data_IF_105308251461
#
_entry.id   IF_105308251461
#
_cell.length_a   1.000
_cell.length_b   1.000
_cell.length_c   1.000
_cell.angle_alpha   90.00
_cell.angle_beta   90.00
_cell.angle_gamma   90.00
#
_symmetry.space_group_name_H-M   'P 1'
#
loop_
_entity.id
_entity.type
_entity.pdbx_description
1 polymer ?
#
# COMPACT_ATOMS: atom_id res chain seq x y z
N UNK A 1 68.33 -4.00 -26.67
CA UNK A 1 68.09 -2.81 -25.54
C UNK A 1 66.52 -2.50 -26.10
N UNK A 2 65.59 -2.65 -25.43
CA UNK A 2 64.22 -2.79 -25.64
C UNK A 2 63.64 -1.87 -24.03
N UNK A 3 63.50 -0.79 -24.79
CA UNK A 3 63.19 0.45 -23.79
C UNK A 3 61.21 0.09 -23.33
N UNK A 4 60.63 -0.15 -21.96
CA UNK A 4 59.31 -0.37 -21.80
C UNK A 4 59.01 0.83 -21.55
N UNK A 5 57.72 1.47 -22.50
CA UNK A 5 56.87 2.16 -21.96
C UNK A 5 55.93 2.17 -21.16
N UNK A 6 56.26 3.27 -20.05
CA UNK A 6 55.10 3.33 -19.03
C UNK A 6 54.01 3.46 -19.13
N UNK A 7 53.06 2.23 -18.73
CA UNK A 7 51.30 2.65 -18.96
C UNK A 7 50.91 3.87 -18.12
N UNK A 8 50.24 4.77 -18.73
CA UNK A 8 49.49 5.71 -18.43
C UNK A 8 48.19 5.21 -18.01
N UNK A 9 47.85 4.65 -17.05
CA UNK A 9 46.53 4.70 -16.53
C UNK A 9 45.52 5.87 -16.73
N UNK A 10 44.94 6.66 -17.20
CA UNK A 10 44.01 7.71 -16.91
C UNK A 10 42.50 7.13 -16.29
N UNK A 11 43.01 7.82 -14.91
CA UNK A 11 41.88 7.81 -14.23
C UNK A 11 41.34 9.39 -14.53
N UNK A 12 40.57 9.08 -15.44
CA UNK A 12 39.32 10.16 -16.28
C UNK A 12 38.50 10.47 -14.79
N UNK A 13 38.63 11.63 -14.27
CA UNK A 13 38.18 12.24 -13.07
C UNK A 13 36.77 12.27 -13.43
N UNK A 14 36.33 11.91 -12.43
CA UNK A 14 34.58 11.67 -11.80
C UNK A 14 34.62 12.39 -10.74
N UNK A 15 34.34 13.86 -11.95
CA UNK A 15 33.99 15.48 -10.81
C UNK A 15 33.27 15.33 -9.71
N UNK A 16 33.85 15.26 -8.51
CA UNK A 16 33.05 15.29 -7.37
C UNK A 16 31.36 16.26 -7.51
N UNK A 17 30.92 17.09 -8.03
CA UNK A 17 29.63 17.22 -8.08
C UNK A 17 28.58 16.33 -8.98
N UNK A 18 29.33 15.55 -10.26
CA UNK A 18 28.52 14.49 -10.75
C UNK A 18 28.13 13.49 -9.57
N UNK A 19 29.08 13.29 -8.79
CA UNK A 19 28.58 12.05 -7.90
C UNK A 19 28.19 12.74 -6.84
N UNK A 20 27.83 14.28 -6.30
CA UNK A 20 26.58 14.54 -5.36
C UNK A 20 25.24 14.69 -6.26
N UNK A 21 25.32 14.90 -7.30
CA UNK A 21 24.27 14.82 -8.03
C UNK A 21 23.54 13.99 -8.51
N UNK A 22 24.35 13.11 -8.80
CA UNK A 22 23.80 11.48 -8.28
C UNK A 22 23.20 11.08 -7.00
N UNK A 23 23.87 11.36 -6.15
CA UNK A 23 23.07 11.00 -5.01
C UNK A 23 22.19 11.63 -5.02
N UNK A 24 21.62 12.85 -4.76
CA UNK A 24 20.64 13.87 -4.88
C UNK A 24 19.22 13.44 -5.72
N UNK A 25 19.75 12.69 -6.77
CA UNK A 25 18.72 12.14 -7.99
C UNK A 25 18.65 10.61 -7.47
N UNK A 26 19.60 10.26 -6.52
CA UNK A 26 19.00 8.91 -6.30
C UNK A 26 18.04 8.67 -4.77
N UNK A 27 18.21 9.70 -4.04
CA UNK A 27 17.91 10.34 -3.06
C UNK A 27 16.18 10.57 -3.09
N UNK A 28 16.13 11.34 -4.24
CA UNK A 28 14.88 12.16 -4.68
C UNK A 28 13.60 10.74 -5.32
N UNK A 29 14.24 9.37 -6.02
CA UNK A 29 13.23 8.63 -6.28
C UNK A 29 12.91 7.48 -5.26
N UNK A 30 13.69 7.85 -3.68
CA UNK A 30 13.13 6.86 -2.90
C UNK A 30 12.09 6.84 -1.69
N UNK A 31 11.90 7.86 -1.89
CA UNK A 31 11.18 8.92 -0.63
C UNK A 31 9.67 9.05 -0.86
N UNK A 32 9.14 8.10 -0.96
CA UNK A 32 7.62 7.81 -0.76
C UNK A 32 7.62 7.34 0.60
N UNK A 33 6.84 8.78 0.88
CA UNK A 33 6.49 8.68 2.79
C UNK A 33 5.49 8.05 2.43
N UNK A 34 5.53 6.99 3.70
CA UNK A 34 4.35 6.54 3.73
C UNK A 34 3.16 7.06 4.12
N UNK A 35 1.96 6.97 3.86
CA UNK A 35 0.45 7.45 3.83
C UNK A 35 0.29 8.05 5.26
N UNK A 36 -0.53 9.47 5.36
CA UNK A 36 -0.45 9.98 6.98
C UNK A 36 -1.78 8.97 7.61
N UNK A 37 -1.55 8.48 8.92
CA UNK A 37 -2.78 8.40 9.60
C UNK A 37 -3.31 9.02 10.24
N UNK A 38 -4.71 9.14 9.68
CA UNK A 38 -5.45 10.12 11.24
C UNK A 38 -5.85 10.16 12.37
N UNK A 39 -5.69 10.93 12.65
CA UNK A 39 -5.88 10.93 14.37
C UNK A 39 -7.02 10.70 14.81
N UNK A 40 -7.03 9.59 15.53
CA UNK A 40 -7.91 9.07 16.33
C UNK A 40 -9.27 9.77 16.63
N UNK A 41 -9.27 11.16 17.03
CA UNK A 41 -10.00 11.75 17.43
C UNK A 41 -10.82 12.42 16.48
N UNK A 42 -10.40 12.51 15.04
CA UNK A 42 -11.14 12.90 13.93
C UNK A 42 -11.96 11.63 12.94
N UNK A 43 -11.65 10.56 14.00
CA UNK A 43 -12.47 8.87 12.77
C UNK A 43 -14.48 9.28 13.48
N UNK A 44 -14.28 10.00 14.62
CA UNK A 44 -15.96 10.15 14.92
C UNK A 44 -16.46 9.07 16.31
N UNK A 45 -15.54 8.38 17.04
CA UNK A 45 -16.06 7.39 17.69
C UNK A 45 -16.41 8.08 18.93
N UNK A 46 -16.06 8.98 19.33
CA UNK A 46 -16.62 9.94 20.16
C UNK A 46 -17.70 9.80 20.62
N UNK A 47 -18.82 9.26 19.80
CA UNK A 47 -19.98 8.78 20.61
C UNK A 47 -20.52 7.58 20.11
N UNK A 48 -19.67 6.61 20.28
CA UNK A 48 -19.67 5.12 19.87
C UNK A 48 -19.99 4.59 20.97
N UNK A 49 -19.83 3.43 21.21
CA UNK A 49 -20.61 2.23 22.31
C UNK A 49 -19.01 2.67 22.83
N UNK A 50 -19.33 2.30 24.43
CA UNK A 50 -18.19 2.36 25.31
C UNK A 50 -17.52 0.65 24.83
N UNK A 51 -17.74 -0.13 24.25
CA UNK A 51 -16.74 -1.38 23.88
C UNK A 51 -16.21 -1.51 22.45
N UNK A 52 -17.02 -0.06 21.65
CA UNK A 52 -16.02 0.44 20.18
C UNK A 52 -15.09 1.05 20.13
N UNK A 53 -15.48 2.08 21.15
CA UNK A 53 -14.29 3.28 21.88
C UNK A 53 -13.05 2.21 22.07
N UNK A 54 -13.20 1.27 23.34
CA UNK A 54 -12.04 0.94 24.13
C UNK A 54 -11.23 -0.01 22.81
N UNK A 55 -12.29 -1.26 21.53
CA UNK A 55 -11.20 -1.88 20.90
C UNK A 55 -10.61 -1.29 20.01
N UNK A 56 -11.69 0.16 19.48
CA UNK A 56 -10.68 1.06 18.61
C UNK A 56 -9.19 1.93 19.34
N UNK A 57 -9.40 2.29 20.34
CA UNK A 57 -8.38 2.96 21.81
C UNK A 57 -7.42 2.11 21.60
N UNK A 58 -7.24 0.66 21.68
CA UNK A 58 -6.43 -0.42 21.89
C UNK A 58 -5.74 -0.76 20.73
N UNK A 59 -6.42 -0.99 19.31
CA UNK A 59 -6.28 -1.21 18.19
C UNK A 59 -5.21 0.21 18.05
N UNK A 60 -6.01 1.07 17.66
CA UNK A 60 -4.68 2.84 17.46
C UNK A 60 -3.54 2.64 18.34
N UNK A 61 -2.99 2.36 19.53
CA UNK A 61 -2.17 2.20 20.88
C UNK A 61 -1.14 1.52 20.15
N UNK A 62 -1.89 -0.08 19.83
CA UNK A 62 -0.79 -1.09 19.52
C UNK A 62 -0.33 -0.56 18.06
N UNK A 63 -1.01 -0.12 17.35
CA UNK A 63 -0.80 1.03 16.06
C UNK A 63 0.91 1.83 16.37
N UNK A 64 0.51 2.82 17.13
CA UNK A 64 1.41 3.85 17.60
C UNK A 64 2.69 3.08 18.27
N UNK A 65 2.72 2.34 18.91
CA UNK A 65 3.84 1.75 19.48
C UNK A 65 4.95 0.79 18.44
N UNK A 66 4.44 0.57 17.00
CA UNK A 66 5.47 0.23 16.02
C UNK A 66 4.41 0.36 14.72
N UNK A 67 4.65 1.93 13.96
CA UNK A 67 3.36 2.26 13.20
C UNK A 67 4.16 1.92 11.76
N UNK A 68 5.10 0.92 11.91
CA UNK A 68 6.05 0.38 10.75
C UNK A 68 6.00 -0.89 11.02
N UNK A 69 4.77 -1.62 11.43
CA UNK A 69 4.52 -2.94 11.34
C UNK A 69 3.42 -2.99 10.74
N UNK A 70 3.74 -4.15 9.28
CA UNK A 70 2.76 -4.20 8.75
C UNK A 70 1.37 -4.71 9.04
N UNK A 71 1.25 -5.75 10.05
CA UNK A 71 0.57 -6.58 10.60
C UNK A 71 -0.29 -5.94 11.28
N UNK A 72 0.51 -4.69 12.65
CA UNK A 72 -0.49 -3.27 12.76
C UNK A 72 -1.59 -2.75 12.62
N UNK A 73 -0.65 -1.95 10.99
CA UNK A 73 -1.32 -1.57 9.96
C UNK A 73 -2.35 -1.95 9.95
N UNK A 74 -2.54 -3.34 9.00
CA UNK A 74 -3.43 -4.39 8.58
C UNK A 74 -4.55 -4.51 9.21
N UNK A 75 -4.56 -5.15 10.83
CA UNK A 75 -5.23 -4.85 11.69
C UNK A 75 -6.03 -3.69 11.68
N UNK A 76 -5.27 -2.47 12.43
CA UNK A 76 -5.90 -1.45 12.82
C UNK A 76 -6.92 -1.15 11.26
N UNK A 77 -6.45 -1.25 9.84
CA UNK A 77 -7.01 -1.28 8.55
C UNK A 77 -8.67 -2.20 8.67
N UNK A 78 -8.60 -3.42 8.94
CA UNK A 78 -9.69 -3.98 9.17
C UNK A 78 -10.60 -3.90 9.94
N UNK A 79 -10.35 -3.15 11.10
CA UNK A 79 -11.09 -2.87 12.16
C UNK A 79 -11.62 -1.86 11.70
N UNK A 80 -11.12 -1.07 11.18
CA UNK A 80 -11.68 0.68 10.76
C UNK A 80 -12.63 0.41 9.82
N UNK A 81 -12.33 -0.40 8.49
CA UNK A 81 -13.17 -0.89 7.42
C UNK A 81 -14.68 -1.40 8.19
N UNK A 82 -14.32 -2.49 9.16
CA UNK A 82 -15.67 -3.41 9.85
C UNK A 82 -16.45 -1.97 10.39
N UNK A 83 -15.98 -0.58 11.16
CA UNK A 83 -16.77 0.36 11.28
C UNK A 83 -17.20 1.50 9.85
N UNK A 84 -17.22 1.63 8.67
CA UNK A 84 -17.29 2.11 7.85
C UNK A 84 -16.17 3.32 7.38
N UNK A 85 -15.23 3.22 8.19
CA UNK A 85 -13.87 4.41 8.01
C UNK A 85 -13.27 3.80 7.00
N UNK A 86 -14.09 3.65 5.05
CA UNK A 86 -13.28 3.01 4.68
C UNK A 86 -11.79 4.25 3.68
N UNK A 87 -12.23 5.08 3.76
CA UNK A 87 -10.98 6.27 4.11
C UNK A 87 -9.59 6.01 5.04
N UNK A 88 -9.78 5.57 6.19
CA UNK A 88 -9.08 5.10 7.05
C UNK A 88 -8.27 3.72 6.28
N UNK A 89 -9.11 3.02 6.10
CA UNK A 89 -8.94 1.89 6.14
C UNK A 89 -7.77 1.84 4.92
N UNK A 90 -8.23 2.22 4.16
CA UNK A 90 -7.96 2.58 2.65
C UNK A 90 -5.81 2.59 3.10
N UNK A 91 -5.46 3.96 3.58
CA UNK A 91 -4.41 4.56 4.13
C UNK A 91 -3.73 3.33 4.89
N UNK A 92 -4.36 2.51 5.61
CA UNK A 92 -3.80 1.66 6.98
C UNK A 92 -3.45 0.23 5.95
N UNK A 93 -4.48 -0.33 5.01
CA UNK A 93 -3.89 -1.52 4.03
C UNK A 93 -3.05 -0.64 2.98
N UNK A 94 -2.87 0.84 2.40
CA UNK A 94 -1.96 0.60 1.63
C UNK A 94 -0.51 1.01 2.68
N UNK A 95 0.09 1.11 3.76
CA UNK A 95 1.16 1.75 4.28
C UNK A 95 1.28 -0.08 4.65
N UNK A 96 0.61 -0.88 4.97
CA UNK A 96 0.57 -2.08 5.26
C UNK A 96 1.46 -3.24 4.21
N UNK A 97 0.67 -3.10 3.00
CA UNK A 97 1.32 -3.39 1.75
C UNK A 97 2.77 -2.91 1.37
N UNK A 98 2.71 -1.44 1.56
CA UNK A 98 4.36 -1.28 1.16
C UNK A 98 5.31 -1.81 2.30
N UNK A 99 5.00 -1.58 3.25
CA UNK A 99 5.46 -2.48 4.16
C UNK A 99 5.74 -3.90 4.00
N UNK A 100 5.48 -4.65 3.41
CA UNK A 100 5.18 -5.94 3.15
C UNK A 100 4.41 -6.32 1.83
N UNK A 101 5.30 -5.74 0.93
CA UNK A 101 4.88 -6.49 -0.42
C UNK A 101 4.26 -7.68 -1.31
N UNK A 102 5.16 -8.78 -0.27
CA UNK A 102 4.68 -9.87 -0.66
C UNK A 102 3.69 -10.36 -0.17
N UNK A 103 2.72 -10.15 1.19
CA UNK A 103 1.76 -10.51 1.75
C UNK A 103 0.19 -10.11 1.42
N UNK A 104 -0.33 -11.45 0.32
CA UNK A 104 -1.33 -11.29 -0.30
C UNK A 104 -2.64 -10.62 0.22
N UNK A 105 -2.74 -10.96 2.24
CA UNK A 105 -3.52 -10.81 2.82
C UNK A 105 -3.74 -8.32 2.83
N UNK A 106 -3.10 -8.30 2.77
CA UNK A 106 -2.90 -6.52 2.53
C UNK A 106 -3.59 -5.67 1.23
N UNK A 107 -3.17 -6.55 -0.11
CA UNK A 107 -3.35 -6.27 -1.63
C UNK A 107 -4.85 -6.70 -1.40
N UNK A 108 -5.42 -7.71 -1.11
CA UNK A 108 -6.60 -8.59 -1.03
C UNK A 108 -7.44 -7.16 -0.34
N UNK A 109 -7.35 -7.50 1.07
CA UNK A 109 -8.30 -6.09 2.04
C UNK A 109 -8.43 -5.06 1.28
N UNK A 110 -7.07 -4.30 0.92
CA UNK A 110 -7.34 -2.92 -0.12
C UNK A 110 -8.61 -3.19 -1.19
N UNK A 111 -8.03 -3.99 -2.24
CA UNK A 111 -9.03 -4.45 -3.25
C UNK A 111 -10.32 -4.60 -2.54
N UNK A 112 -10.69 -5.24 -1.70
CA UNK A 112 -12.07 -5.07 -1.23
C UNK A 112 -12.97 -4.03 -0.90
N UNK A 113 -12.15 -3.05 -0.26
CA UNK A 113 -12.08 -2.07 0.20
C UNK A 113 -12.10 -0.46 -1.14
N UNK A 114 -11.11 -0.92 -1.95
CA UNK A 114 -11.92 -0.19 -2.85
C UNK A 114 -13.10 -0.43 -3.83
N UNK A 115 -13.25 -1.94 -3.79
CA UNK A 115 -14.41 -2.53 -4.45
C UNK A 115 -15.84 -1.88 -3.41
N UNK A 116 -15.97 -1.82 -2.49
CA UNK A 116 -16.78 -0.91 -1.34
C UNK A 116 -17.21 0.63 -1.66
N UNK A 117 -15.83 0.95 -2.28
CA UNK A 117 -15.84 2.77 -2.78
C UNK A 117 -15.91 2.89 -4.32
N UNK A 118 -16.43 1.70 -4.74
CA UNK A 118 -17.15 1.62 -6.11
C UNK A 118 -15.55 2.65 -7.57
N UNK A 119 -14.54 1.72 -6.71
CA UNK A 119 -13.37 2.00 -7.06
C UNK A 119 -12.92 0.82 -8.00
N UNK A 120 -13.44 0.71 -9.15
CA UNK A 120 -13.54 -1.22 -9.38
C UNK A 120 -12.32 -1.22 -10.43
N UNK A 121 -11.92 -0.31 -11.43
CA UNK A 121 -10.35 -0.61 -11.69
C UNK A 121 -8.98 -0.72 -11.19
N UNK A 122 -9.49 0.23 -9.79
CA UNK A 122 -8.01 0.11 -8.71
C UNK A 122 -8.23 -1.53 -8.15
N UNK A 123 -9.53 -1.08 -7.73
CA UNK A 123 -9.63 -3.01 -7.18
C UNK A 123 -9.24 -4.39 -8.27
N UNK A 124 -9.56 -3.91 -9.24
CA UNK A 124 -9.42 -4.89 -10.37
C UNK A 124 -8.28 -5.08 -10.38
N UNK A 125 -6.91 -4.27 -10.29
CA UNK A 125 -5.60 -4.10 -10.69
C UNK A 125 -4.99 -4.63 -9.20
N UNK A 126 -5.40 -4.38 -8.08
CA UNK A 126 -4.76 -5.50 -6.84
C UNK A 126 -5.41 -6.47 -6.66
N UNK A 127 -6.49 -7.10 -7.34
CA UNK A 127 -7.41 -8.87 -7.57
C UNK A 127 -5.94 -9.18 -7.94
N UNK A 128 -5.81 -8.59 -9.06
CA UNK A 128 -5.25 -9.49 -10.34
C UNK A 128 -3.17 -9.78 -9.54
N UNK A 129 -2.60 -8.62 -8.79
CA UNK A 129 -1.73 -8.16 -7.53
C UNK A 129 -1.67 -9.48 -6.91
N UNK A 130 -2.85 -9.31 -6.13
CA UNK A 130 -3.18 -10.25 -4.73
C UNK A 130 -2.76 -11.99 -5.71
N UNK A 131 -3.59 -12.02 -6.92
CA UNK A 131 -3.78 -13.67 -7.35
C UNK A 131 -1.87 -13.58 -7.90
N UNK A 132 -1.21 -12.71 -8.06
CA UNK A 132 0.25 -12.50 -8.21
C UNK A 132 1.20 -13.37 -7.52
N UNK A 133 0.90 -12.75 -5.97
CA UNK A 133 1.20 -13.25 -5.19
C UNK A 133 1.14 -14.23 -4.53
N UNK A 134 -0.45 -14.92 -4.82
CA UNK A 134 -0.82 -16.20 -4.24
C UNK A 134 -1.72 -16.45 -4.82
N UNK A 135 -1.69 -17.35 -6.49
CA UNK A 135 -2.45 -18.15 -7.32
C UNK A 135 -3.64 -18.88 -6.66
N UNK A 136 -3.51 -19.81 -5.74
CA UNK A 136 -4.25 -20.51 -4.93
C UNK A 136 -5.89 -19.61 -4.24
N UNK A 137 -5.38 -18.67 -3.99
CA UNK A 137 -6.24 -18.04 -3.44
C UNK A 137 -7.41 -18.22 -3.68
N UNK A 138 -8.63 -18.79 -3.70
CA UNK A 138 -9.75 -18.64 -4.51
C UNK A 138 -10.88 -17.92 -4.05
N UNK A 139 -10.95 -16.82 -3.09
CA UNK A 139 -11.88 -15.78 -2.37
C UNK A 139 -10.96 -14.87 -3.07
N UNK A 140 -9.75 -14.52 -3.90
CA UNK A 140 -9.64 -13.60 -4.38
C UNK A 140 -10.29 -13.60 -6.01
N UNK A 141 -10.03 -15.12 -6.52
CA UNK A 141 -10.84 -15.27 -7.90
C UNK A 141 -11.97 -15.48 -7.72
N UNK A 142 -12.93 -15.53 -7.03
CA UNK A 142 -14.47 -15.30 -6.30
C UNK A 142 -14.79 -13.51 -6.54
N UNK A 143 -13.72 -12.82 -5.85
CA UNK A 143 -14.12 -11.44 -5.73
C UNK A 143 -13.47 -10.62 -7.16
N UNK A 144 -12.64 -10.89 -7.83
CA UNK A 144 -12.25 -10.61 -9.23
C UNK A 144 -13.26 -11.35 -10.36
N UNK A 145 -14.09 -12.17 -10.31
CA UNK A 145 -15.36 -12.66 -10.69
C UNK A 145 -16.69 -12.01 -10.56
N UNK A 146 -16.86 -11.52 -9.90
CA UNK A 146 -18.08 -10.95 -8.68
C UNK A 146 -17.83 -9.26 -9.62
N UNK A 147 -16.58 -8.71 -9.30
CA UNK A 147 -16.48 -7.43 -9.80
C UNK A 147 -16.52 -7.16 -11.10
N UNK A 148 -16.17 -8.35 -11.86
CA UNK A 148 -16.03 -8.48 -13.27
C UNK A 148 -17.47 -8.40 -13.74
N UNK A 149 -18.54 -9.15 -13.11
CA UNK A 149 -19.69 -9.49 -13.34
C UNK A 149 -20.48 -7.54 -13.42
N UNK A 150 -20.36 -7.02 -12.27
CA UNK A 150 -20.81 -6.01 -11.69
C UNK A 150 -20.10 -4.93 -12.88
N UNK A 151 -19.50 -4.73 -13.09
CA UNK A 151 -18.76 -3.80 -14.17
C UNK A 151 -19.24 -3.10 -14.87
N UNK A 152 -19.02 -4.78 -16.05
CA UNK A 152 -19.79 -5.23 -17.04
C UNK A 152 -21.33 -5.12 -17.37
N UNK A 153 -21.84 -4.99 -15.93
CA UNK A 153 -23.43 -4.99 -16.42
C UNK A 153 -23.59 -3.74 -16.17
N UNK A 154 -22.97 -2.89 -15.42
CA UNK A 154 -23.05 -0.89 -15.31
C UNK A 154 -22.74 -0.76 -16.97
N UNK A 155 -21.75 -1.29 -17.47
CA UNK A 155 -21.39 -0.51 -18.72
C UNK A 155 -22.83 -0.81 -19.60
N UNK A 156 -23.01 -1.81 -19.62
CA UNK A 156 -24.91 -1.94 -20.13
C UNK A 156 -25.74 -1.71 -19.83
N UNK A 157 -25.69 -1.14 -18.80
CA UNK A 157 -26.67 0.21 -17.97
C UNK A 157 -26.36 1.28 -18.38
N UNK A 158 -25.69 1.78 -18.81
CA UNK A 158 -25.34 3.36 -18.95
C UNK A 158 -25.38 3.37 -20.63
N UNK A 159 -25.53 2.36 -21.60
CA UNK A 159 -25.60 2.52 -22.94
C UNK A 159 -27.01 2.16 -23.31
N UNK A 160 -28.36 2.05 -22.54
CA UNK A 160 -29.39 2.28 -22.62
C UNK A 160 -29.85 3.41 -22.16
#
# INVERSE_FOLDING_TARGET
MRKKKPLRLAFGELRLPAIIFLLVVAVSCSQQSLPQVPALRDLGFSNALEVVRQQVAESYASWEEAPLDPQRNGQLGMLLSAYGKNGSAEILYRRARELAPGEFRWTYHLAINLTESGRYEEAEALLRDALAIDPDQVEARVRLADLLLETNQLEQSIDL
#
